data_IF_406212616415
#
_entry.id   IF_406212616415
#
_cell.length_a   1.000
_cell.length_b   1.000
_cell.length_c   1.000
_cell.angle_alpha   90.00
_cell.angle_beta   90.00
_cell.angle_gamma   90.00
#
_symmetry.space_group_name_H-M   'P 1'
#
loop_
_entity.id
_entity.type
_entity.pdbx_description
1 polymer ?
#
# COMPACT_ATOMS: atom_id res chain seq x y z
N UNK A 1 -26.82 -11.19 -4.28
CA UNK A 1 -25.83 -10.06 -4.50
C UNK A 1 -25.68 -9.57 -5.84
N UNK A 2 -26.23 -8.61 -5.81
CA UNK A 2 -26.71 -7.62 -7.53
C UNK A 2 -25.25 -7.82 -7.65
N UNK A 3 -25.08 -7.90 -8.92
CA UNK A 3 -24.20 -8.34 -9.70
C UNK A 3 -24.12 -6.78 -10.10
N UNK A 4 -22.80 -5.67 -9.79
CA UNK A 4 -22.84 -4.38 -10.57
C UNK A 4 -22.28 -4.54 -11.71
N UNK A 5 -23.16 -4.60 -12.89
CA UNK A 5 -22.57 -4.82 -14.65
C UNK A 5 -22.14 -3.34 -15.09
N UNK A 6 -21.17 -2.96 -14.33
CA UNK A 6 -20.58 -1.90 -14.50
C UNK A 6 -18.94 -2.10 -15.21
N UNK A 7 -19.38 -2.02 -16.53
CA UNK A 7 -17.82 -2.63 -17.01
C UNK A 7 -16.73 -1.47 -17.28
N UNK A 8 -15.85 -1.72 -16.60
CA UNK A 8 -15.02 -0.74 -16.16
C UNK A 8 -13.51 -0.64 -17.22
N UNK A 9 -12.89 0.29 -17.62
CA UNK A 9 -11.74 0.29 -18.78
C UNK A 9 -10.85 1.09 -18.41
N UNK A 10 -9.95 0.41 -18.22
CA UNK A 10 -8.33 1.35 -17.77
C UNK A 10 -7.25 1.11 -19.18
N UNK A 11 -6.80 2.01 -19.66
CA UNK A 11 -6.27 2.16 -20.95
C UNK A 11 -6.24 1.38 -22.03
N UNK A 12 -7.85 1.51 -22.06
CA UNK A 12 -8.87 0.59 -23.49
C UNK A 12 -8.90 -0.67 -22.91
N UNK A 13 -8.12 -1.03 -22.03
CA UNK A 13 -8.48 -2.48 -21.43
C UNK A 13 -9.60 -2.78 -20.40
N UNK A 14 -10.31 -3.61 -20.69
CA UNK A 14 -11.58 -4.23 -20.00
C UNK A 14 -11.13 -4.82 -18.53
N UNK A 15 -11.33 -4.52 -17.70
CA UNK A 15 -10.83 -4.99 -16.52
C UNK A 15 -11.76 -6.37 -16.14
N UNK A 16 -11.61 -7.38 -15.69
CA UNK A 16 -12.70 -8.95 -15.23
C UNK A 16 -12.80 -8.06 -13.88
N UNK A 17 -14.18 -8.04 -13.37
CA UNK A 17 -14.74 -7.85 -12.00
C UNK A 17 -14.38 -9.35 -11.41
N UNK A 18 -13.09 -9.60 -10.50
CA UNK A 18 -12.69 -10.91 -9.40
C UNK A 18 -13.13 -10.32 -7.89
N UNK A 19 -13.61 -11.54 -7.44
CA UNK A 19 -13.62 -11.47 -5.63
C UNK A 19 -12.39 -11.70 -5.33
N UNK A 20 -11.37 -12.08 -6.05
CA UNK A 20 -10.00 -12.09 -5.34
C UNK A 20 -8.67 -11.85 -6.83
N UNK A 21 -8.05 -11.35 -6.08
CA UNK A 21 -6.68 -11.10 -7.36
C UNK A 21 -5.59 -10.80 -6.70
N UNK A 22 -4.59 -12.55 -6.85
CA UNK A 22 -3.04 -12.22 -6.41
C UNK A 22 -2.06 -11.71 -7.22
N UNK A 23 -1.77 -10.18 -6.57
CA UNK A 23 -0.91 -9.51 -7.37
C UNK A 23 0.78 -9.64 -6.55
N UNK A 24 1.37 -9.86 -7.40
CA UNK A 24 2.92 -10.21 -6.81
C UNK A 24 2.98 -11.17 -5.44
N UNK A 25 2.30 -12.37 -5.63
CA UNK A 25 2.47 -13.53 -4.72
C UNK A 25 1.34 -13.04 -3.20
N UNK A 26 0.84 -11.52 -3.40
CA UNK A 26 -0.14 -11.33 -2.45
C UNK A 26 -1.51 -11.14 -3.22
N UNK A 27 -2.42 -11.60 -2.12
CA UNK A 27 -3.70 -11.69 -2.19
C UNK A 27 -4.48 -10.67 -1.67
N UNK A 28 -5.46 -9.96 -3.22
CA UNK A 28 -6.25 -8.60 -2.91
C UNK A 28 -7.40 -8.96 -2.74
N UNK A 29 -8.50 -8.63 -1.96
CA UNK A 29 -9.98 -8.95 -2.40
C UNK A 29 -10.37 -7.96 -1.88
N UNK A 30 -11.53 -7.37 -2.50
CA UNK A 30 -12.57 -6.32 -2.50
C UNK A 30 -13.59 -6.75 -1.08
N UNK A 31 -13.54 -8.07 -0.92
CA UNK A 31 -14.04 -8.01 0.34
C UNK A 31 -13.52 -7.92 1.60
N UNK A 32 -12.50 -7.87 1.65
CA UNK A 32 -11.31 -7.81 2.73
C UNK A 32 -11.69 -6.50 3.14
N UNK A 33 -12.81 -5.93 3.66
CA UNK A 33 -12.97 -4.59 4.62
C UNK A 33 -11.91 -4.52 5.55
N UNK A 34 -10.77 -4.82 5.74
CA UNK A 34 -9.58 -4.54 6.41
C UNK A 34 -8.69 -3.76 5.84
N UNK A 35 -8.62 -3.38 4.65
CA UNK A 35 -8.13 -2.81 3.64
C UNK A 35 -7.44 -1.06 4.84
N UNK A 36 -8.73 -0.61 5.24
CA UNK A 36 -8.51 0.65 5.37
C UNK A 36 -7.58 0.40 6.89
N UNK A 37 -7.74 -0.64 7.78
CA UNK A 37 -6.67 -1.36 8.99
C UNK A 37 -5.62 -1.39 8.61
N UNK A 38 -5.49 -2.07 7.32
CA UNK A 38 -3.99 -2.56 6.95
C UNK A 38 -3.49 -0.94 6.30
N UNK A 39 -3.76 0.05 5.84
CA UNK A 39 -3.54 1.11 5.11
C UNK A 39 -2.98 1.93 6.54
N UNK A 40 -3.87 2.24 7.69
CA UNK A 40 -3.81 2.98 8.75
C UNK A 40 -2.45 1.98 9.45
N UNK A 41 -2.25 1.09 9.54
CA UNK A 41 -1.28 0.08 10.34
C UNK A 41 -0.08 0.61 9.77
N UNK A 42 0.47 0.94 8.51
CA UNK A 42 1.59 0.65 7.26
C UNK A 42 1.94 2.73 7.61
N UNK A 43 0.79 3.43 7.41
CA UNK A 43 0.96 4.75 7.84
C UNK A 43 1.70 4.72 9.07
N UNK A 44 0.92 3.89 10.83
CA UNK A 44 1.24 4.55 11.86
C UNK A 44 2.95 3.54 11.68
N UNK A 45 3.54 2.88 11.59
CA UNK A 45 4.61 2.12 11.32
C UNK A 45 5.73 2.91 10.47
N UNK A 46 5.45 3.82 9.53
CA UNK A 46 5.64 4.74 9.00
C UNK A 46 6.15 5.79 9.93
N UNK A 47 5.49 6.44 10.55
CA UNK A 47 5.52 7.43 11.65
C UNK A 47 6.58 6.95 13.03
N UNK A 48 6.44 5.55 13.48
CA UNK A 48 7.03 5.62 14.09
C UNK A 48 8.24 5.10 13.97
N UNK A 49 8.70 4.58 12.66
CA UNK A 49 10.21 4.46 12.25
C UNK A 49 11.03 5.61 12.23
N UNK A 50 10.12 6.74 11.49
CA UNK A 50 10.68 7.72 11.64
C UNK A 50 11.08 8.70 12.80
N UNK A 51 10.29 8.86 13.90
CA UNK A 51 10.55 8.92 15.17
C UNK A 51 11.51 8.31 16.00
N UNK A 52 11.75 6.95 15.48
CA UNK A 52 12.82 6.31 15.94
C UNK A 52 14.43 6.64 16.05
N UNK A 53 14.52 6.74 14.51
CA UNK A 53 15.86 7.64 13.62
C UNK A 53 15.26 8.90 13.28
N UNK A 54 14.88 9.71 14.32
CA UNK A 54 14.44 10.91 13.97
C UNK A 54 15.80 11.94 13.72
N UNK A 55 16.95 11.46 14.28
CA UNK A 55 18.26 12.29 14.47
C UNK A 55 19.11 12.23 12.89
N UNK A 56 18.80 10.78 12.31
CA UNK A 56 19.33 10.56 11.56
C UNK A 56 18.30 11.09 10.08
N UNK A 57 17.26 11.23 10.61
CA UNK A 57 16.40 11.64 9.14
C UNK A 57 16.56 13.39 8.98
N UNK A 58 16.86 13.98 10.60
CA UNK A 58 16.56 15.47 10.67
C UNK A 58 18.52 15.50 10.40
N UNK A 59 19.18 14.47 10.51
CA UNK A 59 20.80 15.26 10.55
C UNK A 59 21.33 15.55 8.81
N UNK A 60 22.06 16.20 8.62
CA UNK A 60 22.62 16.81 7.89
C UNK A 60 23.67 15.56 6.97
N UNK A 61 22.61 14.50 6.25
CA UNK A 61 23.23 13.68 5.69
C UNK A 61 22.16 13.29 4.53
N UNK A 62 23.12 12.47 3.48
CA UNK A 62 22.68 12.02 1.62
C UNK A 62 21.47 12.07 1.81
N UNK A 63 20.34 12.02 1.18
CA UNK A 63 19.44 11.36 1.33
C UNK A 63 19.69 9.70 0.86
N UNK A 64 20.50 9.32 0.26
CA UNK A 64 20.67 7.34 -0.22
C UNK A 64 20.92 7.09 0.84
N UNK A 65 21.63 7.56 2.09
CA UNK A 65 21.99 6.92 2.96
C UNK A 65 21.41 7.03 3.79
N UNK A 66 20.00 7.77 3.77
CA UNK A 66 18.96 7.76 4.66
C UNK A 66 17.87 6.57 4.35
N UNK A 67 17.86 6.09 3.37
CA UNK A 67 17.05 4.99 2.48
C UNK A 67 17.83 3.50 3.14
N UNK A 68 18.85 3.49 3.34
CA UNK A 68 19.39 1.96 4.12
C UNK A 68 18.82 2.20 5.40
N UNK A 69 18.18 3.10 6.37
CA UNK A 69 18.04 2.59 7.68
C UNK A 69 16.70 2.42 7.97
N UNK A 70 15.65 2.33 6.38
CA UNK A 70 13.98 1.74 6.34
C UNK A 70 14.57 0.37 5.38
N UNK A 71 15.32 -0.24 6.05
CA UNK A 71 14.80 -1.57 5.67
C UNK A 71 14.88 -2.91 6.64
#
# INVERSE_FOLDING_TARGET
MMKNDTTIYVNNTQIEDVESYIYLGQRYSTRDKNQDKKIQRRITVGWKAVAKHRDIFKGNIVTCVKKQVHN
#
